data_IF_108827035941
#
_entry.id   IF_108827035941
#
_cell.length_a   1.000
_cell.length_b   1.000
_cell.length_c   1.000
_cell.angle_alpha   90.00
_cell.angle_beta   90.00
_cell.angle_gamma   90.00
#
_symmetry.space_group_name_H-M   'P 1'
#
loop_
_entity.id
_entity.type
_entity.pdbx_description
1 polymer ?
#
# COMPACT_ATOMS: atom_id res chain seq x y z
N UNK A 1 -7.44 -12.32 20.46
CA UNK A 1 -6.49 -12.96 19.31
C UNK A 1 -6.96 -13.00 18.39
N UNK A 2 -8.38 -12.85 17.30
CA UNK A 2 -8.53 -12.62 16.15
C UNK A 2 -7.94 -10.81 15.36
N UNK A 3 -7.88 -10.16 16.60
CA UNK A 3 -7.23 -8.53 16.07
C UNK A 3 -5.88 -8.33 15.82
N UNK A 4 -5.30 -9.62 16.35
CA UNK A 4 -3.60 -9.57 16.68
C UNK A 4 -3.34 -10.38 14.95
N UNK A 5 -3.99 -11.30 14.39
CA UNK A 5 -4.06 -11.89 13.38
C UNK A 5 -4.78 -10.57 12.11
N UNK A 6 -5.64 -10.18 12.24
CA UNK A 6 -5.75 -9.05 11.42
C UNK A 6 -4.55 -8.04 11.09
N UNK A 7 -3.82 -7.39 12.09
CA UNK A 7 -3.22 -6.39 12.70
C UNK A 7 -1.77 -6.98 11.77
N UNK A 8 -1.95 -8.02 11.87
CA UNK A 8 -0.44 -8.43 11.24
C UNK A 8 -0.69 -8.55 9.76
N UNK A 9 -1.85 -9.15 9.51
CA UNK A 9 -1.87 -9.49 7.62
C UNK A 9 -2.07 -7.92 7.54
N UNK A 10 -2.41 -7.27 7.87
CA UNK A 10 -2.46 -5.72 7.38
C UNK A 10 -1.22 -5.18 7.28
N UNK A 11 -0.25 -5.67 8.24
CA UNK A 11 1.18 -4.78 8.21
C UNK A 11 1.91 -4.95 6.83
N UNK A 12 1.74 -7.10 6.46
CA UNK A 12 2.21 -7.69 5.09
C UNK A 12 1.69 -6.87 4.24
N UNK A 13 0.66 -6.71 3.90
CA UNK A 13 -0.30 -5.57 2.77
C UNK A 13 0.44 -4.52 2.64
N UNK A 14 0.70 -3.92 3.19
CA UNK A 14 1.02 -2.40 4.05
C UNK A 14 3.03 -2.81 3.27
N UNK A 15 3.44 -3.77 3.52
CA UNK A 15 4.98 -3.53 3.09
C UNK A 15 4.39 -4.03 1.62
N UNK A 16 3.55 -4.85 1.53
CA UNK A 16 4.03 -5.47 -0.44
C UNK A 16 3.47 -4.30 -1.07
N UNK A 17 2.55 -3.20 -0.64
CA UNK A 17 2.50 -1.48 -1.00
C UNK A 17 3.77 -0.70 -1.45
N UNK A 18 4.61 -0.90 -0.16
CA UNK A 18 5.69 -0.39 -0.16
C UNK A 18 6.38 -0.54 -0.96
N UNK A 19 7.24 -1.90 -0.85
CA UNK A 19 7.81 -2.61 -2.06
C UNK A 19 7.42 -2.23 -3.46
N UNK A 20 6.49 -2.31 -3.83
CA UNK A 20 5.27 -1.64 -5.13
C UNK A 20 6.00 -0.57 -5.29
N UNK A 21 5.65 0.66 -4.76
CA UNK A 21 6.28 1.63 -4.98
C UNK A 21 7.55 2.20 -4.96
N UNK A 22 8.48 1.28 -4.46
CA UNK A 22 10.03 0.87 -4.17
C UNK A 22 10.35 0.81 -5.51
N UNK A 23 10.07 -0.55 -6.39
CA UNK A 23 9.66 -1.09 -7.55
C UNK A 23 9.98 0.20 -8.39
N UNK A 24 8.34 0.40 -8.41
CA UNK A 24 7.90 2.05 -9.54
C UNK A 24 9.35 3.13 -9.41
N UNK A 25 9.91 3.45 -8.36
CA UNK A 25 11.15 4.65 -8.81
C UNK A 25 12.08 3.62 -9.02
N UNK A 26 12.54 2.76 -9.00
CA UNK A 26 14.03 1.98 -9.94
C UNK A 26 13.21 1.77 -10.81
N UNK A 27 12.38 1.40 -11.51
CA UNK A 27 11.89 1.02 -12.39
C UNK A 27 11.89 2.45 -13.52
N UNK A 28 10.95 3.41 -12.88
CA UNK A 28 11.29 4.57 -13.37
C UNK A 28 12.28 5.24 -13.70
N UNK A 29 13.52 5.08 -12.74
CA UNK A 29 15.29 5.71 -12.95
C UNK A 29 15.72 5.01 -13.97
N UNK A 30 15.23 3.71 -13.93
CA UNK A 30 16.04 3.00 -15.42
C UNK A 30 15.21 2.91 -16.53
N UNK A 31 14.17 3.32 -16.51
CA UNK A 31 13.56 3.73 -18.16
C UNK A 31 13.84 4.95 -18.47
N UNK A 32 14.08 6.07 -17.56
CA UNK A 32 14.92 7.45 -17.96
C UNK A 32 16.09 7.48 -18.11
N UNK A 33 16.88 6.44 -17.78
CA UNK A 33 18.21 6.22 -18.38
C UNK A 33 18.76 5.04 -19.82
N UNK A 34 17.84 4.56 -19.66
CA UNK A 34 17.63 3.45 -20.89
C UNK A 34 16.81 4.14 -22.18
N UNK A 35 15.60 4.91 -21.87
CA UNK A 35 14.85 5.64 -22.94
C UNK A 35 14.18 4.42 -23.11
N UNK A 36 13.62 3.30 -22.24
CA UNK A 36 13.10 2.30 -22.67
C UNK A 36 11.34 2.48 -22.30
N UNK A 37 10.25 2.31 -23.21
CA UNK A 37 9.06 2.66 -22.66
C UNK A 37 8.70 1.35 -21.93
N UNK A 38 8.75 0.37 -21.92
CA UNK A 38 8.61 -1.50 -21.47
C UNK A 38 8.92 -0.99 -19.73
N UNK A 39 10.18 -0.38 -19.73
CA UNK A 39 10.47 -0.23 -18.43
C UNK A 39 9.71 0.68 -17.39
N UNK A 40 9.29 1.99 -18.25
CA UNK A 40 8.41 3.08 -17.86
C UNK A 40 7.10 2.19 -18.10
N UNK A 41 6.31 1.58 -18.72
CA UNK A 41 5.38 0.89 -18.05
C UNK A 41 4.87 0.42 -17.40
N UNK A 42 6.32 -0.60 -16.86
CA UNK A 42 6.77 -1.85 -15.77
C UNK A 42 6.37 -0.79 -14.63
N UNK A 43 7.43 0.24 -14.20
CA UNK A 43 7.57 1.33 -13.24
C UNK A 43 5.71 1.72 -13.35
N UNK A 44 5.19 2.17 -14.25
CA UNK A 44 3.82 2.76 -13.93
C UNK A 44 3.15 1.63 -13.34
N UNK A 45 3.27 0.39 -13.91
CA UNK A 45 1.82 -0.63 -13.09
C UNK A 45 2.18 -1.38 -11.57
N UNK A 46 3.60 -1.03 -11.68
CA UNK A 46 4.27 -1.01 -9.92
C UNK A 46 3.36 0.50 -9.24
N UNK A 47 3.64 1.39 -9.91
CA UNK A 47 2.81 2.63 -8.96
C UNK A 47 1.61 2.34 -8.51
N UNK A 48 0.57 1.75 -9.94
CA UNK A 48 -0.26 1.67 -9.56
C UNK A 48 -1.15 0.75 -8.46
N UNK A 49 -0.78 -0.63 -8.62
CA UNK A 49 -0.67 -1.70 -7.52
C UNK A 49 -0.06 -1.30 -6.39
N UNK A 50 1.04 -0.79 -6.38
CA UNK A 50 1.37 -0.19 -4.57
C UNK A 50 0.86 1.28 -4.03
N UNK A 51 0.22 2.02 -5.55
CA UNK A 51 -0.55 2.74 -4.77
C UNK A 51 -1.76 2.43 -3.89
N UNK A 52 -2.81 1.42 -5.09
CA UNK A 52 -4.31 0.96 -4.54
C UNK A 52 -4.39 -0.15 -3.28
N UNK A 53 -2.91 -0.85 -2.70
CA UNK A 53 -2.50 -1.57 -1.92
C UNK A 53 -2.71 -0.46 -0.61
N UNK A 54 -1.92 0.48 -0.43
CA UNK A 54 -1.57 1.20 0.45
C UNK A 54 -3.22 2.12 0.60
N UNK A 55 -3.96 2.73 -0.44
CA UNK A 55 -5.37 3.19 -0.33
C UNK A 55 -5.82 2.12 0.32
N UNK A 56 -5.98 0.78 -0.15
CA UNK A 56 -7.05 -0.15 0.76
C UNK A 56 -6.77 0.01 2.09
N UNK A 57 -5.26 -0.11 2.61
CA UNK A 57 -4.67 -0.50 3.73
C UNK A 57 -4.82 1.10 5.05
N UNK A 58 -4.78 2.23 3.94
CA UNK A 58 -5.61 3.58 4.50
C UNK A 58 -7.23 3.36 5.22
N UNK A 59 -7.79 2.95 4.34
CA UNK A 59 -9.17 3.00 4.62
C UNK A 59 -9.27 2.24 5.48
N UNK A 60 -9.18 0.77 5.50
CA UNK A 60 -9.06 -0.10 6.33
C UNK A 60 -8.61 0.59 7.97
N UNK A 61 -7.41 1.06 8.40
CA UNK A 61 -7.22 2.16 9.28
C UNK A 61 -7.91 3.05 9.50
N UNK A 62 -8.32 3.51 8.87
CA UNK A 62 -9.56 4.91 9.26
C UNK A 62 -10.88 4.10 9.73
N UNK A 63 -11.28 3.05 9.02
CA UNK A 63 -12.51 2.50 9.30
C UNK A 63 -12.62 1.92 10.84
N UNK A 64 -11.62 1.08 11.26
CA UNK A 64 -11.05 0.61 12.31
C UNK A 64 -10.93 1.39 13.28
N UNK A 65 -10.07 2.79 13.11
CA UNK A 65 -10.50 4.15 13.85
C UNK A 65 -11.42 4.81 14.23
N UNK A 66 -12.57 5.04 13.61
CA UNK A 66 -13.82 5.43 13.68
C UNK A 66 -14.69 4.12 14.49
N UNK A 67 -14.52 3.14 14.39
CA UNK A 67 -15.06 2.11 15.29
C UNK A 67 -15.01 1.72 16.58
N UNK A 68 -13.79 2.25 16.99
CA UNK A 68 -13.14 2.03 18.31
C UNK A 68 -13.39 3.96 18.98
N UNK A 69 -13.51 4.57 17.71
CA UNK A 69 -14.10 5.98 19.29
C UNK A 69 -15.45 5.85 19.00
N UNK A 70 -16.48 5.51 18.73
CA UNK A 70 -17.79 4.99 18.66
C UNK A 70 -17.79 4.28 19.99
N UNK A 71 -17.32 3.18 20.14
CA UNK A 71 -17.22 2.39 21.20
C UNK A 71 -16.76 2.94 22.23
N UNK A 72 -15.77 4.31 22.25
CA UNK A 72 -15.07 4.82 23.33
C UNK A 72 -16.44 5.91 23.80
N UNK A 73 -16.97 6.23 23.01
CA UNK A 73 -18.48 7.36 23.43
C UNK A 73 -19.47 7.01 23.90
N UNK A 74 -19.85 5.30 23.90
CA UNK A 74 -20.60 4.47 24.64
C UNK A 74 -20.68 4.26 26.15
N UNK A 75 -19.52 4.33 26.37
CA UNK A 75 -18.85 4.16 27.93
C UNK A 75 -18.50 5.98 28.17
#
# INVERSE_FOLDING_TARGET
MNNDKHKIILQEIEFLGKVGMLCAVVFGFFSYYESSEDLFNSALYFFLLGTLVLFYVARVKVEAKKRLRIQRSNF
#
